data_IF_787972850969
#
_entry.id   IF_787972850969
#
_cell.length_a   1.000
_cell.length_b   1.000
_cell.length_c   1.000
_cell.angle_alpha   90.00
_cell.angle_beta   90.00
_cell.angle_gamma   90.00
#
_symmetry.space_group_name_H-M   'P 1'
#
loop_
_entity.id
_entity.type
_entity.pdbx_description
1 polymer ?
#
# COMPACT_ATOMS: atom_id res chain seq x y z
N UNK A 1 -17.82 -6.00 13.76
CA UNK A 1 -16.86 -6.66 13.27
C UNK A 1 -17.08 -8.47 12.99
N UNK A 2 -17.51 -8.79 11.61
CA UNK A 2 -17.80 -10.11 11.30
C UNK A 2 -16.05 -11.00 11.80
N UNK A 3 -15.37 -10.66 11.90
CA UNK A 3 -14.34 -11.54 12.11
C UNK A 3 -14.10 -11.76 13.37
N UNK A 4 -14.11 -10.78 14.67
CA UNK A 4 -14.06 -10.76 16.02
C UNK A 4 -15.12 -12.22 16.21
N UNK A 5 -16.36 -11.69 15.22
CA UNK A 5 -17.36 -12.44 15.95
C UNK A 5 -17.40 -14.36 15.78
N UNK A 6 -16.31 -14.25 14.21
CA UNK A 6 -15.87 -15.47 14.38
C UNK A 6 -15.00 -16.32 14.89
N UNK A 7 -14.16 -15.18 15.51
CA UNK A 7 -13.29 -15.78 16.18
C UNK A 7 -13.60 -15.93 17.89
N UNK A 8 -14.70 -15.31 17.90
CA UNK A 8 -15.17 -15.84 19.84
C UNK A 8 -16.00 -17.12 19.68
N UNK A 9 -16.69 -17.58 18.21
CA UNK A 9 -17.37 -18.42 18.19
C UNK A 9 -16.26 -20.20 17.79
N UNK A 10 -15.02 -19.49 16.99
CA UNK A 10 -14.15 -20.63 17.28
C UNK A 10 -13.51 -20.87 18.22
N UNK A 11 -13.53 -19.89 19.23
CA UNK A 11 -12.27 -20.19 20.43
C UNK A 11 -12.99 -20.09 21.80
N UNK A 12 -14.88 -20.17 21.79
CA UNK A 12 -15.54 -19.70 22.53
C UNK A 12 -15.35 -20.43 24.53
N UNK A 13 -14.32 -21.68 24.26
CA UNK A 13 -13.93 -22.16 25.61
C UNK A 13 -12.38 -22.05 26.26
N UNK A 14 -12.03 -20.93 25.06
CA UNK A 14 -10.74 -20.53 25.53
C UNK A 14 -10.49 -19.13 25.24
N UNK A 15 -11.08 -18.22 24.83
CA UNK A 15 -10.97 -17.17 24.11
C UNK A 15 -12.13 -16.45 24.40
N UNK A 16 -12.08 -15.27 25.67
CA UNK A 16 -13.11 -13.81 25.51
C UNK A 16 -12.55 -12.87 24.42
N UNK A 17 -13.48 -12.95 23.74
CA UNK A 17 -13.07 -12.01 23.04
C UNK A 17 -14.62 -10.10 23.33
N UNK A 18 -13.30 -8.89 23.62
CA UNK A 18 -14.05 -7.97 24.06
C UNK A 18 -14.01 -6.77 23.40
N UNK A 19 -14.80 -5.82 23.12
CA UNK A 19 -14.57 -4.83 21.97
C UNK A 19 -14.60 -3.82 23.21
N UNK A 20 -14.11 -2.29 23.46
CA UNK A 20 -14.26 -1.38 24.22
C UNK A 20 -15.04 -0.13 23.32
N UNK A 21 -15.71 0.64 24.48
CA UNK A 21 -16.30 1.94 23.52
C UNK A 21 -15.78 2.81 24.82
N UNK A 22 -15.75 3.89 24.41
CA UNK A 22 -15.57 5.35 25.28
C UNK A 22 -16.87 5.86 25.74
N UNK A 23 -18.07 5.70 24.78
CA UNK A 23 -18.90 5.79 24.91
C UNK A 23 -19.58 5.44 26.45
N UNK A 24 -20.53 5.97 26.68
CA UNK A 24 -21.70 5.69 28.00
C UNK A 24 -22.30 4.37 27.62
N UNK A 25 -22.75 3.92 28.73
CA UNK A 25 -23.65 2.38 29.10
C UNK A 25 -24.93 2.38 28.07
N UNK A 26 -25.58 3.53 28.51
CA UNK A 26 -26.47 3.93 27.88
C UNK A 26 -26.51 3.89 26.27
N UNK A 27 -25.28 4.72 25.61
CA UNK A 27 -25.32 5.23 24.26
C UNK A 27 -25.00 3.86 23.82
N UNK A 28 -24.09 3.10 24.16
CA UNK A 28 -23.25 1.43 23.37
C UNK A 28 -24.76 0.00 23.83
N UNK A 29 -25.93 0.78 24.87
CA UNK A 29 -27.25 -0.92 24.90
C UNK A 29 -27.75 -0.12 23.75
N UNK A 30 -28.33 1.36 23.45
CA UNK A 30 -29.04 1.78 22.26
C UNK A 30 -28.56 1.11 21.30
N UNK A 31 -27.05 1.65 20.90
CA UNK A 31 -26.50 1.09 19.69
C UNK A 31 -26.71 0.08 18.97
N UNK A 32 -26.51 -1.07 20.62
CA UNK A 32 -26.36 -2.90 19.97
C UNK A 32 -27.78 -3.03 19.75
N UNK A 33 -29.10 -2.48 20.06
CA UNK A 33 -30.31 -2.42 19.70
C UNK A 33 -30.90 -2.49 18.05
N UNK A 34 -30.02 -1.42 17.88
CA UNK A 34 -30.21 -0.89 16.23
C UNK A 34 -29.86 -2.02 15.67
N UNK A 35 -30.79 -1.93 14.16
CA UNK A 35 -30.21 -2.74 13.00
C UNK A 35 -28.87 -2.80 12.28
N UNK A 36 -27.67 -3.76 12.54
CA UNK A 36 -26.84 -4.18 11.83
C UNK A 36 -26.45 -3.99 9.93
N UNK A 37 -25.68 -4.03 9.73
CA UNK A 37 -25.32 -4.50 8.57
C UNK A 37 -25.73 -5.55 7.93
N UNK A 38 -25.72 -6.20 8.77
CA UNK A 38 -26.24 -7.90 8.63
C UNK A 38 -27.46 -8.08 8.89
N UNK A 39 -28.12 -8.06 7.12
CA UNK A 39 -30.07 -8.57 7.44
C UNK A 39 -30.74 -9.31 8.32
N UNK A 40 -31.79 -8.51 8.88
CA UNK A 40 -31.96 -9.42 9.38
C UNK A 40 -31.47 -9.15 11.33
N UNK A 41 -30.55 -8.69 11.59
CA UNK A 41 -29.63 -8.95 12.62
C UNK A 41 -29.40 -7.35 13.35
N UNK A 42 -30.02 -7.22 14.60
CA UNK A 42 -28.98 -6.35 15.48
C UNK A 42 -27.79 -6.49 15.18
N UNK A 43 -27.31 -5.09 16.06
CA UNK A 43 -25.71 -5.21 16.70
C UNK A 43 -25.38 -6.03 17.48
N UNK A 44 -26.09 -6.06 18.37
CA UNK A 44 -26.09 -7.94 19.31
C UNK A 44 -25.98 -8.88 18.53
N UNK A 45 -27.11 -8.77 18.02
CA UNK A 45 -26.60 -10.42 17.38
C UNK A 45 -25.18 -10.46 16.39
N UNK A 46 -25.08 -9.21 15.54
CA UNK A 46 -23.81 -9.25 14.97
C UNK A 46 -22.46 -9.50 14.93
N UNK A 47 -22.69 -8.85 16.51
CA UNK A 47 -21.00 -8.82 17.72
C UNK A 47 -21.02 -9.99 17.94
N UNK A 48 -22.02 -10.67 18.73
CA UNK A 48 -22.01 -11.94 19.03
C UNK A 48 -20.60 -11.82 20.31
N UNK A 49 -20.10 -11.02 20.25
CA UNK A 49 -19.12 -11.06 21.57
C UNK A 49 -19.43 -9.78 22.83
N UNK A 50 -18.78 -9.58 23.71
CA UNK A 50 -18.97 -8.54 24.81
C UNK A 50 -18.31 -7.66 24.55
N UNK A 51 -19.20 -6.31 24.39
CA UNK A 51 -19.16 -4.65 24.19
C UNK A 51 -19.20 -4.16 25.84
N UNK A 52 -17.94 -3.39 26.04
CA UNK A 52 -17.77 -3.25 27.34
C UNK A 52 -17.35 -1.85 27.24
N UNK A 53 -17.69 -0.94 28.09
CA UNK A 53 -17.97 0.77 27.98
C UNK A 53 -16.56 0.90 28.76
N UNK A 54 -15.90 2.14 28.44
CA UNK A 54 -14.76 2.97 29.07
C UNK A 54 -14.68 4.06 29.23
N UNK A 55 -15.85 5.13 29.65
CA UNK A 55 -16.18 6.50 29.38
C UNK A 55 -15.25 7.06 30.02
N UNK A 56 -14.25 6.45 31.28
CA UNK A 56 -13.40 7.18 31.55
C UNK A 56 -12.16 7.31 30.64
N UNK A 57 -11.82 6.73 29.37
CA UNK A 57 -10.66 6.81 28.74
C UNK A 57 -9.59 5.35 29.37
N UNK A 58 -9.91 4.98 30.92
CA UNK A 58 -8.64 4.66 31.18
C UNK A 58 -8.11 3.23 30.81
N UNK A 59 -8.56 2.47 30.44
CA UNK A 59 -8.12 1.57 29.19
C UNK A 59 -7.84 2.10 27.93
N UNK A 60 -7.96 3.17 27.56
CA UNK A 60 -7.16 3.73 26.07
C UNK A 60 -6.13 4.35 26.22
N UNK A 61 -5.92 5.11 27.79
CA UNK A 61 -4.80 5.66 27.92
C UNK A 61 -3.77 5.28 28.67
N UNK A 62 -4.25 3.97 29.76
CA UNK A 62 -3.04 3.49 30.19
C UNK A 62 -2.95 1.66 29.82
N UNK A 63 -3.74 1.28 29.01
CA UNK A 63 -3.27 0.23 28.01
C UNK A 63 -3.10 0.67 26.57
N UNK A 64 -3.95 0.71 26.16
CA UNK A 64 -3.92 1.38 24.31
C UNK A 64 -2.80 2.40 24.11
N UNK A 65 -2.44 3.85 24.64
CA UNK A 65 -1.40 4.94 24.69
C UNK A 65 0.06 4.17 25.17
N UNK A 66 -0.47 3.57 26.06
CA UNK A 66 1.08 2.95 27.13
C UNK A 66 1.91 1.91 26.22
N UNK A 67 1.13 0.91 25.75
CA UNK A 67 1.44 -0.10 24.70
C UNK A 67 1.91 0.98 23.57
N UNK A 68 1.83 2.04 23.06
CA UNK A 68 2.65 2.66 22.19
C UNK A 68 1.29 2.58 20.72
N UNK A 69 -0.25 2.38 21.09
CA UNK A 69 -1.00 2.52 20.35
C UNK A 69 -1.33 3.59 19.85
N UNK A 70 -1.46 3.96 18.42
CA UNK A 70 -1.35 5.20 17.44
C UNK A 70 -3.13 5.38 16.61
N UNK A 71 -3.76 4.08 16.46
CA UNK A 71 -4.32 4.42 15.30
C UNK A 71 -5.56 3.23 15.63
N UNK A 72 -6.83 3.47 15.34
CA UNK A 72 -7.72 1.87 15.34
C UNK A 72 -7.83 2.11 13.95
N UNK A 73 -8.51 0.65 13.34
CA UNK A 73 -8.61 -0.33 14.56
C UNK A 73 -7.38 -1.38 15.23
N UNK A 74 -7.59 -1.47 16.61
CA UNK A 74 -6.17 -2.27 17.03
C UNK A 74 -6.56 -2.97 18.17
N UNK A 75 -5.90 -4.02 18.16
CA UNK A 75 -6.61 -5.04 18.89
C UNK A 75 -5.28 -5.64 19.78
N UNK A 76 -5.94 -6.23 21.33
CA UNK A 76 -4.42 -6.57 21.93
C UNK A 76 -5.04 -8.45 22.11
N UNK A 77 -3.88 -9.36 22.43
CA UNK A 77 -4.11 -10.14 22.66
C UNK A 77 -3.30 -10.50 24.33
N UNK A 78 -4.43 -10.75 24.91
CA UNK A 78 -3.79 -11.17 26.93
C UNK A 78 -3.78 -12.35 26.83
N UNK A 79 -2.33 -12.78 27.84
CA UNK A 79 -2.39 -14.23 27.97
C UNK A 79 -2.82 -14.60 28.98
N UNK A 80 -2.62 -15.76 28.98
CA UNK A 80 -3.02 -15.97 30.62
C UNK A 80 -2.07 -15.70 32.03
N UNK A 81 -1.78 -15.10 31.71
CA UNK A 81 -0.88 -14.57 32.72
C UNK A 81 -1.22 -12.93 33.00
N UNK A 82 -2.17 -12.66 31.92
CA UNK A 82 -2.79 -11.07 32.32
C UNK A 82 -1.77 -9.97 31.28
N UNK A 83 -0.41 -10.59 30.61
CA UNK A 83 -0.08 -10.10 30.23
C UNK A 83 -0.07 -10.17 28.73
N UNK A 84 0.58 -8.83 27.92
CA UNK A 84 0.22 -8.63 26.01
C UNK A 84 0.83 -9.68 25.64
N UNK A 85 0.64 -10.31 25.17
CA UNK A 85 1.27 -11.58 23.88
C UNK A 85 1.20 -10.53 22.66
N UNK A 86 0.84 -9.91 22.20
CA UNK A 86 0.60 -9.65 20.38
C UNK A 86 -0.39 -8.15 20.67
N UNK A 87 0.10 -7.10 20.18
CA UNK A 87 -0.55 -5.85 19.57
C UNK A 87 -0.37 -5.62 18.13
N UNK A 88 -1.60 -5.63 17.35
CA UNK A 88 -1.31 -5.27 16.22
C UNK A 88 -3.14 -5.47 15.65
N UNK A 89 -3.01 -5.39 14.18
CA UNK A 89 -4.34 -4.51 13.42
C UNK A 89 -5.42 -6.16 13.77
N UNK A 90 -6.53 -6.00 13.84
CA UNK A 90 -7.75 -7.21 13.62
C UNK A 90 -7.51 -8.66 13.30
N UNK A 91 -7.48 -8.27 11.70
CA UNK A 91 -7.14 -8.96 10.43
C UNK A 91 -5.87 -9.51 10.99
N UNK A 92 -5.20 -9.19 11.45
CA UNK A 92 -3.88 -10.27 11.71
C UNK A 92 -3.60 -11.15 12.59
N UNK A 93 -4.51 -11.02 13.37
CA UNK A 93 -4.71 -12.05 15.21
C UNK A 93 -4.32 -13.18 15.07
N UNK A 94 -4.76 -13.41 13.69
CA UNK A 94 -5.42 -15.00 14.00
C UNK A 94 -4.32 -16.04 13.92
N UNK A 95 -3.23 -15.88 13.34
CA UNK A 95 -1.84 -16.56 13.55
C UNK A 95 -1.37 -16.20 15.21
N UNK A 96 -0.94 -14.71 15.65
CA UNK A 96 -0.64 -14.90 16.86
C UNK A 96 -1.56 -15.73 17.98
N UNK A 97 -2.82 -15.36 17.71
CA UNK A 97 -3.96 -15.97 18.72
C UNK A 97 -3.70 -17.44 18.74
N UNK A 98 -3.48 -18.62 17.59
CA UNK A 98 -3.21 -19.66 17.50
C UNK A 98 -2.23 -20.22 18.14
N UNK A 99 -1.55 -19.26 18.01
CA UNK A 99 0.27 -19.75 18.70
C UNK A 99 0.01 -19.54 20.10
N UNK A 100 -0.65 -18.50 20.86
CA UNK A 100 -0.83 -18.41 22.26
C UNK A 100 -1.69 -19.49 23.02
N UNK A 101 -2.66 -19.68 22.26
CA UNK A 101 -3.39 -20.97 22.62
C UNK A 101 -3.28 -22.14 22.55
N UNK A 102 -2.22 -22.81 21.32
CA UNK A 102 -1.48 -23.91 21.45
C UNK A 102 0.03 -24.24 22.39
N UNK A 103 0.21 -22.47 22.83
CA UNK A 103 1.48 -22.81 23.55
C UNK A 103 2.62 -22.45 22.43
N UNK A 104 2.54 -22.41 21.44
CA UNK A 104 4.03 -21.98 20.82
C UNK A 104 4.37 -20.68 21.16
N UNK A 105 3.77 -19.89 21.28
CA UNK A 105 4.06 -18.21 20.98
C UNK A 105 4.99 -17.82 22.25
N UNK A 106 6.23 -17.65 21.37
CA UNK A 106 7.28 -16.75 22.06
C UNK A 106 6.99 -15.01 22.39
N UNK A 107 6.70 -14.87 23.44
CA UNK A 107 6.23 -13.36 23.87
C UNK A 107 7.72 -12.50 23.41
N UNK A 108 8.86 -13.21 23.80
CA UNK A 108 10.06 -12.40 23.96
C UNK A 108 10.45 -12.06 22.22
N UNK A 109 10.42 -13.26 21.58
CA UNK A 109 10.65 -12.80 20.37
C UNK A 109 9.96 -12.00 19.19
N UNK A 110 8.43 -12.20 19.79
CA UNK A 110 7.33 -11.20 19.44
C UNK A 110 7.62 -9.73 20.06
N UNK A 111 7.76 -9.23 21.25
CA UNK A 111 8.33 -7.92 21.73
C UNK A 111 9.49 -7.68 21.29
N UNK A 112 10.83 -8.53 20.81
CA UNK A 112 11.62 -7.89 20.23
C UNK A 112 11.55 -7.40 18.40
N UNK A 113 10.30 -8.08 17.84
CA UNK A 113 10.11 -7.71 16.44
C UNK A 113 9.26 -6.53 16.63
N UNK A 114 8.12 -6.30 17.39
CA UNK A 114 7.25 -5.09 17.91
C UNK A 114 7.95 -3.63 17.87
N UNK A 115 8.90 -4.03 18.97
CA UNK A 115 9.91 -2.92 19.00
C UNK A 115 11.10 -2.67 18.13
N UNK A 116 11.53 -3.62 17.16
CA UNK A 116 12.06 -3.07 15.93
C UNK A 116 11.37 -2.66 14.78
N UNK A 117 10.01 -2.76 14.83
CA UNK A 117 9.04 -2.82 13.81
C UNK A 117 8.61 -1.10 14.18
N UNK A 118 8.14 -0.65 15.78
CA UNK A 118 8.31 0.69 16.02
C UNK A 118 9.01 1.26 15.50
N UNK A 119 10.49 0.92 15.91
CA UNK A 119 11.27 1.66 15.58
C UNK A 119 11.76 2.59 14.41
N UNK A 120 11.76 1.33 13.22
CA UNK A 120 11.58 1.57 12.04
C UNK A 120 10.55 2.25 11.42
N UNK A 121 9.08 1.94 12.13
CA UNK A 121 7.85 3.45 11.74
C UNK A 121 8.49 4.77 11.97
N UNK A 122 8.63 4.80 13.27
CA UNK A 122 9.35 5.98 13.81
C UNK A 122 10.20 6.83 13.01
N UNK A 123 11.37 5.84 12.35
CA UNK A 123 12.27 6.47 11.33
C UNK A 123 11.46 6.93 10.05
N UNK A 124 10.75 6.21 9.75
CA UNK A 124 10.23 5.97 8.23
C UNK A 124 9.03 7.29 8.48
N UNK A 125 8.69 7.88 9.43
CA UNK A 125 7.55 8.82 9.49
C UNK A 125 8.71 9.96 9.52
N UNK A 126 9.73 10.27 10.51
CA UNK A 126 10.73 11.29 10.59
C UNK A 126 11.03 11.70 9.03
N UNK A 127 11.36 10.48 8.09
CA UNK A 127 12.12 10.64 6.57
C UNK A 127 10.61 11.09 5.52
N UNK A 128 9.11 10.87 6.13
CA UNK A 128 8.37 11.11 5.07
C UNK A 128 8.01 12.47 5.89
N UNK A 129 7.69 13.06 6.89
CA UNK A 129 7.34 14.23 7.65
C UNK A 129 8.64 15.60 7.13
N UNK A 130 10.00 14.96 7.25
CA UNK A 130 10.43 15.68 6.86
C UNK A 130 10.95 16.35 5.35
N UNK A 131 10.65 15.47 4.31
CA UNK A 131 10.51 15.25 3.15
C UNK A 131 9.26 15.86 2.28
N UNK A 132 8.15 15.32 2.83
CA UNK A 132 6.89 16.26 2.83
C UNK A 132 7.42 17.95 3.09
N UNK A 133 7.96 18.29 4.13
CA UNK A 133 8.27 20.20 4.29
C UNK A 133 9.78 20.45 3.64
N UNK A 134 10.62 19.62 2.59
CA UNK A 134 11.47 19.79 1.78
C UNK A 134 10.64 20.34 0.59
N UNK A 135 9.93 19.42 0.10
CA UNK A 135 8.89 19.64 -0.93
C UNK A 135 7.66 20.49 -1.47
N UNK A 136 7.47 20.90 0.19
CA UNK A 136 6.73 21.91 -0.11
C UNK A 136 7.46 23.18 -0.23
N UNK A 137 8.81 23.49 0.50
CA UNK A 137 9.24 24.39 0.21
C UNK A 137 9.94 24.16 -1.01
N UNK A 138 10.11 23.75 -2.26
CA UNK A 138 10.75 23.10 -3.10
C UNK A 138 12.53 23.40 -2.82
N UNK A 139 12.77 22.72 -1.65
CA UNK A 139 14.01 22.44 -1.48
C UNK A 139 14.79 21.24 -2.00
N UNK A 140 15.34 21.65 -3.10
CA UNK A 140 16.01 20.04 -3.58
C UNK A 140 16.59 19.76 -2.94
N UNK A 141 17.85 20.81 -2.27
CA UNK A 141 18.98 19.92 -1.45
C UNK A 141 18.21 19.20 -0.36
N UNK A 142 17.60 19.53 0.07
CA UNK A 142 17.04 18.98 1.63
C UNK A 142 16.57 18.09 1.47
N UNK A 143 15.65 17.54 0.14
CA UNK A 143 14.70 16.66 -0.31
C UNK A 143 15.76 15.41 -0.49
N UNK A 144 16.78 15.61 -1.50
CA UNK A 144 18.00 14.68 -1.85
C UNK A 144 18.35 13.95 -0.75
N UNK A 145 18.73 14.87 0.14
CA UNK A 145 19.98 14.91 1.43
C UNK A 145 18.81 13.54 2.32
N UNK A 146 17.82 13.87 2.59
CA UNK A 146 16.71 12.86 3.49
C UNK A 146 16.75 11.90 2.49
N UNK A 147 16.29 11.91 1.19
CA UNK A 147 16.30 10.74 0.96
C UNK A 147 17.65 9.87 0.65
N UNK A 148 18.77 10.51 0.61
CA UNK A 148 20.34 9.51 0.38
C UNK A 148 20.04 9.12 2.23
N UNK A 149 20.03 9.76 2.79
CA UNK A 149 20.61 9.40 3.91
C UNK A 149 19.02 8.00 4.50
N UNK A 150 17.86 8.27 3.92
CA UNK A 150 17.00 7.09 3.89
C UNK A 150 17.43 5.74 3.35
N UNK A 151 17.58 6.32 2.29
CA UNK A 151 18.42 4.89 1.38
C UNK A 151 19.42 4.08 1.86
N UNK A 152 20.30 4.96 1.98
CA UNK A 152 21.83 4.50 3.02
C UNK A 152 21.22 3.69 4.33
N UNK A 153 20.42 4.17 5.29
CA UNK A 153 19.86 3.64 6.17
C UNK A 153 19.20 1.60 6.12
N UNK A 154 18.28 2.19 5.14
CA UNK A 154 17.53 1.06 4.22
C UNK A 154 17.39 0.71 2.84
N UNK A 155 19.00 -0.08 2.54
CA UNK A 155 19.03 -0.19 1.55
C UNK A 155 18.09 -0.90 0.54
N UNK A 156 17.47 -1.97 1.18
CA UNK A 156 16.16 -2.68 0.91
C UNK A 156 15.24 -1.84 0.22
N UNK A 157 14.73 -0.72 1.08
CA UNK A 157 13.39 0.23 0.83
C UNK A 157 13.59 0.30 -0.81
N UNK A 158 13.31 -0.03 -1.57
CA UNK A 158 12.93 0.31 -2.84
C UNK A 158 12.03 1.67 -3.67
N UNK A 159 11.13 1.37 -2.72
CA UNK A 159 9.97 2.87 -2.31
C UNK A 159 11.08 4.02 -2.00
N UNK A 160 12.04 3.90 -1.40
CA UNK A 160 12.48 5.55 -1.18
C UNK A 160 13.57 5.83 -2.50
N UNK A 161 14.14 4.64 -3.41
CA UNK A 161 14.71 4.89 -4.39
C UNK A 161 13.73 5.37 -5.57
N UNK A 162 12.79 4.63 -5.43
CA UNK A 162 11.50 5.16 -6.39
C UNK A 162 10.99 6.70 -6.37
N UNK A 163 10.93 7.00 -5.31
CA UNK A 163 10.63 8.36 -4.45
C UNK A 163 11.80 9.74 -5.02
N UNK A 164 12.43 9.11 -4.72
CA UNK A 164 14.05 9.81 -5.29
C UNK A 164 13.63 10.21 -6.82
N UNK A 165 13.70 9.25 -7.82
CA UNK A 165 13.46 9.13 -8.90
C UNK A 165 12.42 10.21 -9.32
N UNK A 166 11.23 9.96 -9.07
CA UNK A 166 10.11 10.92 -9.50
C UNK A 166 10.08 12.24 -9.11
N UNK A 167 10.86 12.54 -7.40
CA UNK A 167 10.59 13.85 -7.23
C UNK A 167 12.22 14.38 -8.52
N UNK A 168 13.10 13.83 -8.28
CA UNK A 168 13.98 14.08 -9.76
C UNK A 168 13.58 14.31 -11.29
N UNK A 169 12.51 13.91 -11.17
CA UNK A 169 12.42 13.76 -13.09
C UNK A 169 10.86 15.06 -13.27
N UNK A 170 10.19 14.76 -12.07
CA UNK A 170 8.93 15.93 -12.08
C UNK A 170 9.15 16.83 -11.77
N UNK A 171 9.28 16.84 -10.38
CA UNK A 171 9.25 18.21 -9.32
C UNK A 171 10.76 19.19 -9.48
N UNK A 172 11.81 18.39 -9.59
CA UNK A 172 13.07 18.88 -9.91
C UNK A 172 13.53 18.95 -11.06
N UNK A 173 13.18 18.44 -12.31
CA UNK A 173 13.79 18.55 -13.52
C UNK A 173 15.19 18.10 -13.46
N UNK A 174 16.00 17.14 -12.74
CA UNK A 174 17.05 16.87 -12.44
C UNK A 174 17.11 15.69 -13.70
N UNK A 175 16.63 15.53 -14.94
CA UNK A 175 16.68 14.24 -15.95
C UNK A 175 17.97 13.21 -15.28
N UNK A 176 19.09 13.42 -16.22
CA UNK A 176 20.38 13.54 -16.10
C UNK A 176 20.35 12.56 -14.53
N UNK A 177 20.33 13.03 -13.32
CA UNK A 177 20.47 12.19 -11.57
C UNK A 177 18.92 11.43 -11.85
N UNK A 178 17.90 11.50 -12.41
CA UNK A 178 16.86 10.93 -12.56
C UNK A 178 16.86 9.40 -13.50
N UNK A 179 17.78 9.71 -14.87
CA UNK A 179 17.56 8.47 -15.39
C UNK A 179 18.84 7.50 -15.46
N UNK A 180 19.97 8.24 -14.54
CA UNK A 180 21.07 7.37 -13.72
C UNK A 180 20.31 6.52 -12.87
N UNK A 181 19.37 6.60 -11.61
CA UNK A 181 18.60 6.05 -11.35
C UNK A 181 17.35 5.55 -11.52
N UNK A 182 17.17 5.47 -12.51
CA UNK A 182 15.99 5.10 -13.44
C UNK A 182 16.44 3.52 -13.93
N UNK A 183 17.93 4.01 -14.42
CA UNK A 183 18.41 2.71 -14.77
C UNK A 183 18.99 1.65 -14.20
N UNK A 184 18.93 2.08 -12.58
CA UNK A 184 19.66 0.83 -11.72
C UNK A 184 18.51 0.73 -11.11
N UNK A 185 17.32 1.58 -11.02
CA UNK A 185 16.08 0.48 -10.42
C UNK A 185 15.64 -0.45 -11.73
N UNK A 186 15.79 -0.41 -12.72
CA UNK A 186 15.46 -1.40 -13.65
C UNK A 186 16.18 -2.49 -13.64
N UNK A 187 17.68 -2.49 -12.84
CA UNK A 187 18.24 -3.59 -12.89
C UNK A 187 17.96 -4.52 -11.62
N UNK A 188 17.94 -3.58 -10.79
CA UNK A 188 17.71 -3.54 -9.38
C UNK A 188 16.05 -4.83 -8.88
N UNK A 189 15.13 -4.19 -9.65
CA UNK A 189 14.01 -4.64 -9.81
C UNK A 189 13.27 -5.65 -11.35
N UNK A 190 14.33 -6.13 -11.79
CA UNK A 190 13.89 -6.78 -12.84
C UNK A 190 13.27 -7.87 -13.25
N UNK A 191 12.73 -8.30 -12.07
CA UNK A 191 11.56 -9.04 -11.87
C UNK A 191 10.99 -8.68 -11.45
N UNK A 192 10.27 -7.68 -11.45
CA UNK A 192 9.11 -6.90 -10.94
C UNK A 192 8.19 -5.96 -11.83
N UNK A 193 7.46 -7.33 -12.58
CA UNK A 193 6.87 -6.24 -13.38
C UNK A 193 5.53 -4.81 -13.03
N UNK A 194 5.63 -4.52 -12.06
CA UNK A 194 4.87 -3.38 -11.35
C UNK A 194 5.55 -1.81 -11.19
N UNK A 195 6.89 -2.59 -11.09
CA UNK A 195 8.14 -1.29 -10.96
C UNK A 195 8.35 -1.25 -11.93
N UNK A 196 8.95 -2.16 -12.80
CA UNK A 196 8.85 -1.80 -14.42
C UNK A 196 8.17 -0.68 -14.81
N UNK A 197 6.66 -1.56 -15.03
CA UNK A 197 5.52 -0.29 -15.63
C UNK A 197 5.78 0.95 -15.13
N UNK A 198 5.87 0.92 -13.93
CA UNK A 198 5.76 2.39 -13.08
C UNK A 198 6.74 3.25 -13.99
N UNK A 199 8.25 2.73 -14.07
CA UNK A 199 9.05 3.79 -14.37
C UNK A 199 8.87 3.95 -15.97
N UNK A 200 8.56 3.01 -16.97
CA UNK A 200 8.15 2.82 -17.95
C UNK A 200 6.81 3.83 -18.43
N UNK A 201 6.19 4.07 -17.71
CA UNK A 201 4.66 4.97 -17.76
C UNK A 201 5.48 6.35 -17.28
N UNK A 202 6.12 6.69 -15.98
CA UNK A 202 6.45 7.81 -15.99
C UNK A 202 7.56 8.68 -17.08
N UNK A 203 8.14 7.74 -17.49
CA UNK A 203 9.02 8.39 -18.26
C UNK A 203 7.96 8.64 -19.62
N UNK A 204 6.88 7.52 -19.91
CA UNK A 204 6.39 7.82 -21.68
C UNK A 204 5.33 8.88 -21.30
N UNK A 205 4.59 8.91 -20.09
CA UNK A 205 3.16 9.86 -19.95
C UNK A 205 3.07 10.79 -18.94
N UNK A 206 4.34 10.99 -17.97
CA UNK A 206 4.13 12.46 -17.76
C UNK A 206 3.75 13.83 -18.12
N UNK A 207 2.74 14.19 -18.50
CA UNK A 207 2.49 15.60 -18.90
C UNK A 207 3.76 16.61 -18.73
N UNK A 208 4.59 17.38 -19.34
CA UNK A 208 4.97 18.29 -18.95
C UNK A 208 6.78 17.92 -19.26
N UNK A 209 6.78 16.74 -18.95
CA UNK A 209 8.52 16.39 -19.25
C UNK A 209 9.01 16.66 -20.37
N UNK A 210 10.07 17.47 -20.31
CA UNK A 210 10.80 17.94 -21.67
C UNK A 210 11.77 16.79 -21.99
N UNK A 211 12.05 16.11 -21.49
CA UNK A 211 13.48 14.96 -21.60
C UNK A 211 12.97 13.38 -21.12
N UNK A 212 12.53 13.04 -22.21
CA UNK A 212 12.73 11.18 -21.93
C UNK A 212 13.29 10.68 -22.52
N UNK A 213 13.60 9.96 -21.66
CA UNK A 213 14.30 8.87 -21.97
C UNK A 213 14.19 7.08 -22.77
N UNK A 214 13.61 7.56 -23.60
CA UNK A 214 13.11 6.40 -24.14
C UNK A 214 13.23 5.42 -24.33
N UNK A 215 14.77 4.69 -24.26
CA UNK A 215 15.83 4.04 -24.38
C UNK A 215 15.44 2.95 -22.96
N UNK A 216 15.14 3.97 -22.10
CA UNK A 216 14.92 3.57 -20.54
C UNK A 216 13.24 3.08 -20.45
N UNK A 217 12.20 3.45 -21.25
CA UNK A 217 11.32 3.28 -21.32
C UNK A 217 11.11 1.94 -21.60
N UNK A 218 11.25 1.68 -23.05
CA UNK A 218 11.41 0.59 -23.76
C UNK A 218 12.00 -0.32 -23.18
N UNK A 219 13.07 -0.50 -22.36
CA UNK A 219 13.73 -1.37 -21.69
C UNK A 219 12.68 -2.06 -20.83
N UNK A 220 12.19 -1.02 -19.82
CA UNK A 220 11.49 -1.36 -18.68
C UNK A 220 10.34 -2.04 -19.56
N UNK A 221 9.15 -1.08 -20.18
CA UNK A 221 8.18 -1.63 -20.50
C UNK A 221 8.21 -3.40 -21.13
N UNK A 222 9.06 -3.42 -21.63
CA UNK A 222 9.40 -4.74 -22.62
C UNK A 222 9.74 -5.62 -21.67
N UNK A 223 10.41 -5.80 -20.27
CA UNK A 223 10.52 -6.45 -19.61
C UNK A 223 9.26 -6.86 -19.07
N UNK A 224 8.87 -5.63 -18.19
CA UNK A 224 7.35 -5.95 -17.88
C UNK A 224 6.02 -6.74 -18.48
N UNK A 225 6.21 -6.28 -19.64
CA UNK A 225 5.20 -7.13 -20.80
C UNK A 225 5.77 -8.87 -20.57
N UNK A 226 6.83 -8.86 -20.70
CA UNK A 226 7.34 -10.27 -20.61
C UNK A 226 7.12 -11.19 -19.31
N UNK A 227 7.17 -10.89 -18.03
CA UNK A 227 6.76 -10.81 -16.66
C UNK A 227 5.54 -11.42 -16.99
N UNK A 228 4.79 -10.67 -17.69
CA UNK A 228 3.08 -10.46 -17.06
C UNK A 228 2.79 -11.56 -18.52
N UNK A 229 3.60 -12.70 -19.41
CA UNK A 229 3.01 -13.03 -20.25
C UNK A 229 2.45 -12.26 -21.43
N UNK A 230 2.25 -10.59 -21.55
CA UNK A 230 1.49 -10.11 -22.59
C UNK A 230 -0.28 -10.24 -21.63
N UNK A 231 -0.55 -10.36 -20.99
CA UNK A 231 -1.95 -10.35 -20.16
C UNK A 231 -2.46 -9.20 -19.53
N UNK A 232 -0.93 -8.29 -19.10
CA UNK A 232 -1.63 -7.29 -18.24
C UNK A 232 -1.92 -6.05 -19.18
N UNK A 233 -3.52 -5.74 -19.06
CA UNK A 233 -3.62 -4.08 -19.66
C UNK A 233 -2.82 -3.27 -19.26
N UNK A 234 -2.57 -2.97 -18.60
CA UNK A 234 -1.94 -1.45 -17.90
C UNK A 234 -0.61 -1.99 -18.27
N UNK A 235 0.14 -3.22 -18.29
CA UNK A 235 1.44 -3.41 -19.24
C UNK A 235 1.57 -3.08 -20.14
N UNK A 236 0.63 -3.56 -20.88
CA UNK A 236 0.33 -3.38 -22.53
C UNK A 236 0.26 -2.03 -23.43
N UNK A 237 -0.93 -1.16 -22.32
CA UNK A 237 -1.35 0.05 -22.29
C UNK A 237 0.33 0.49 -22.59
N UNK A 238 0.87 0.51 -21.21
CA UNK A 238 2.30 1.90 -20.81
C UNK A 238 3.31 0.99 -22.40
N UNK A 239 3.37 -0.12 -22.62
CA UNK A 239 4.10 -0.53 -23.81
C UNK A 239 3.44 0.32 -24.86
N UNK A 240 2.38 0.31 -25.37
CA UNK A 240 1.75 1.39 -26.77
C UNK A 240 2.33 2.77 -26.23
N UNK A 241 1.85 3.13 -25.29
CA UNK A 241 2.46 4.59 -25.05
C UNK A 241 3.85 4.87 -25.81
N UNK A 242 4.61 3.72 -25.03
CA UNK A 242 6.19 4.15 -25.40
C UNK A 242 6.71 3.96 -26.57
N UNK A 243 5.84 3.15 -27.91
CA UNK A 243 6.08 2.61 -28.71
C UNK A 243 5.53 4.41 -29.72
N UNK A 244 4.55 4.83 -29.24
CA UNK A 244 3.81 5.74 -29.62
C UNK A 244 4.89 7.27 -29.53
N UNK A 245 5.51 7.47 -28.29
CA UNK A 245 5.98 8.32 -28.02
C UNK A 245 7.66 8.08 -29.18
N UNK A 246 8.08 7.02 -28.94
CA UNK A 246 8.98 6.52 -29.92
C UNK A 246 8.94 7.01 -31.39
N UNK A 247 7.42 7.18 -32.07
CA UNK A 247 6.86 7.60 -33.40
C UNK A 247 6.70 6.60 -34.11
N UNK A 248 6.48 5.04 -33.34
CA UNK A 248 6.23 3.72 -34.00
C UNK A 248 4.90 3.70 -33.99
N UNK A 249 4.16 4.38 -34.59
CA UNK A 249 2.71 4.14 -34.23
C UNK A 249 1.63 2.96 -34.99
N UNK A 250 3.15 2.03 -35.79
CA UNK A 250 2.15 0.41 -36.15
C UNK A 250 2.30 -0.28 -34.30
N UNK A 251 3.54 -0.12 -34.17
CA UNK A 251 3.75 -0.97 -32.85
C UNK A 251 2.84 -0.53 -31.66
N UNK A 252 2.74 1.16 -31.60
CA UNK A 252 1.68 1.72 -30.40
C UNK A 252 0.15 0.78 -30.47
N UNK A 253 -0.09 0.81 -32.14
CA UNK A 253 -1.64 -0.15 -32.37
C UNK A 253 -1.25 -1.84 -32.15
N UNK A 254 -0.48 -1.89 -32.49
CA UNK A 254 -0.25 -3.17 -31.98
C UNK A 254 -0.75 -3.63 -30.51
N UNK A 255 0.34 -3.32 -29.65
CA UNK A 255 -0.24 -3.46 -28.20
C UNK A 255 -1.54 -2.61 -27.81
N UNK A 256 -1.59 -1.95 -27.96
CA UNK A 256 -2.72 -1.16 -27.48
C UNK A 256 -4.07 -2.13 -27.83
N UNK A 257 -3.96 -2.61 -28.99
CA UNK A 257 -5.14 -3.47 -29.44
C UNK A 257 -5.14 -4.86 -28.71
N UNK A 258 -3.72 -5.32 -28.42
CA UNK A 258 -3.75 -6.21 -27.38
C UNK A 258 -4.24 -5.58 -26.00
N UNK A 259 -3.69 -4.37 -25.10
CA UNK A 259 -4.28 -3.79 -24.20
C UNK A 259 -6.07 -3.57 -24.27
N UNK A 260 -6.52 -3.41 -24.95
CA UNK A 260 -8.16 -3.68 -25.13
C UNK A 260 -8.71 -4.78 -25.08
N UNK A 261 -7.99 -5.55 -25.22
CA UNK A 261 -8.63 -7.28 -25.00
C UNK A 261 -8.66 -7.56 -23.67
N UNK A 262 -7.49 -7.27 -22.85
CA UNK A 262 -7.50 -7.60 -21.59
C UNK A 262 -8.13 -7.19 -20.81
N UNK A 263 -8.36 -5.71 -20.86
CA UNK A 263 -9.27 -4.48 -20.38
C UNK A 263 -10.87 -4.77 -19.81
N UNK A 264 -10.65 -4.65 -18.65
CA UNK A 264 -11.93 -5.11 -18.03
C UNK A 264 -12.84 -3.68 -18.45
N UNK A 265 -14.40 -3.88 -17.73
CA UNK A 265 -14.98 -2.95 -18.19
C UNK A 265 -14.87 -1.75 -17.39
N UNK A 266 -15.44 -0.68 -17.39
CA UNK A 266 -14.95 0.67 -16.31
C UNK A 266 -13.59 1.45 -16.33
N UNK A 267 -13.43 2.48 -15.82
CA UNK A 267 -13.14 3.40 -16.23
C UNK A 267 -11.25 3.30 -16.62
N UNK A 268 -10.30 2.56 -16.21
CA UNK A 268 -8.78 1.83 -17.02
C UNK A 268 -9.17 1.53 -17.99
N UNK A 269 -10.30 0.43 -18.71
CA UNK A 269 -10.36 -0.19 -19.66
C UNK A 269 -10.63 0.63 -20.43
N UNK A 270 -11.96 1.59 -20.41
CA UNK A 270 -12.05 2.92 -21.39
C UNK A 270 -11.40 3.76 -21.89
N UNK A 271 -10.81 3.98 -20.75
CA UNK A 271 -9.63 4.50 -20.89
C UNK A 271 -8.24 4.45 -22.17
N UNK A 272 -8.13 2.65 -22.29
CA UNK A 272 -7.16 1.92 -23.35
C UNK A 272 -8.36 1.82 -24.47
N UNK A 273 -9.03 2.27 -24.41
CA UNK A 273 -10.34 1.92 -25.97
C UNK A 273 -9.83 2.99 -26.53
N UNK A 274 -10.14 4.27 -25.75
CA UNK A 274 -9.99 5.95 -26.43
C UNK A 274 -8.81 5.69 -26.43
N UNK A 275 -7.68 5.31 -26.24
CA UNK A 275 -6.39 5.37 -26.83
C UNK A 275 -6.19 4.40 -28.16
N UNK A 276 -6.21 3.14 -28.08
CA UNK A 276 -6.57 2.60 -29.11
C UNK A 276 -7.24 3.33 -30.17
N UNK A 277 -8.51 3.82 -30.10
CA UNK A 277 -8.89 5.14 -31.54
C UNK A 277 -8.39 6.01 -31.66
N UNK A 278 -7.66 6.95 -30.90
CA UNK A 278 -6.94 7.91 -30.94
C UNK A 278 -5.89 7.54 -32.18
N UNK A 279 -5.15 6.83 -31.65
CA UNK A 279 -3.87 6.04 -32.88
C UNK A 279 -4.42 5.57 -33.77
N UNK A 280 -6.17 4.40 -34.15
CA UNK A 280 -6.64 4.39 -35.26
C UNK A 280 -6.82 5.45 -35.95
N UNK A 281 -7.48 6.89 -35.57
CA UNK A 281 -7.56 8.02 -36.29
C UNK A 281 -6.82 8.84 -36.68
N UNK A 282 -5.02 8.81 -35.88
CA UNK A 282 -4.04 9.14 -36.45
C UNK A 282 -3.40 8.23 -37.31
N UNK A 283 -3.80 6.86 -37.70
CA UNK A 283 -3.19 6.41 -38.83
C UNK A 283 -3.53 6.52 -39.89
N UNK A 284 -4.58 6.49 -39.87
CA UNK A 284 -5.63 6.29 -41.08
C UNK A 284 -5.64 7.89 -41.97
N UNK A 285 -5.04 8.84 -41.28
CA UNK A 285 -4.77 10.05 -41.68
C UNK A 285 -3.35 10.59 -42.35
N UNK A 286 -1.89 9.11 -41.90
CA UNK A 286 -1.30 9.36 -42.63
C UNK A 286 -0.85 8.39 -43.72
#
# INVERSE_FOLDING_TARGET
MPHLAAIQKKYKDQVTVLALSDEDLDTVTAFMAKDSIIPGKSWAEAMSYIVATDPDESVKTEVFKAAGGRGIPSSFIIGKDGKIEWIGHPMSMDKPLAAVIDGSWDRAAARKKHDADQLMQKQMNRIRSALSAAIQANDQTAAMEILDDGILRFPENSSLKMQKFNLLLTRFHQYKAAYILGNQLVDINFEDSRVLNSIAWTIADTEGLEVRDLELAMKAAVQANQLTGSEDAAVLDTLARVYYETGDLKGALKWQKRASKHAAAGGQGDSIRQVLQQYQDEFDKK
#
